data_IF_588963617666
#
_entry.id   IF_588963617666
#
_cell.length_a   1.000
_cell.length_b   1.000
_cell.length_c   1.000
_cell.angle_alpha   90.00
_cell.angle_beta   90.00
_cell.angle_gamma   90.00
#
_symmetry.space_group_name_H-M   'P 1'
#
loop_
_entity.id
_entity.type
_entity.pdbx_description
1 polymer ?
#
# COMPACT_ATOMS: atom_id res chain seq x y z
N UNK A 1 -47.99 -29.49 16.51
CA UNK A 1 -47.34 -28.65 17.17
C UNK A 1 -46.09 -28.62 16.14
N UNK A 2 -45.75 -26.98 16.39
CA UNK A 2 -45.24 -25.91 17.52
C UNK A 2 -44.08 -26.38 18.14
N UNK A 3 -42.63 -25.49 17.75
CA UNK A 3 -42.54 -24.33 17.72
C UNK A 3 -41.63 -23.51 16.86
N UNK A 4 -41.64 -22.30 16.23
CA UNK A 4 -40.61 -21.41 15.96
C UNK A 4 -40.12 -20.76 16.62
N UNK A 5 -39.03 -20.78 16.65
CA UNK A 5 -37.98 -19.58 17.74
C UNK A 5 -37.72 -18.50 17.25
N UNK A 6 -37.99 -17.02 17.53
CA UNK A 6 -37.62 -15.84 17.36
C UNK A 6 -36.68 -15.74 18.15
N UNK A 7 -35.75 -15.24 17.20
CA UNK A 7 -34.26 -13.94 17.61
C UNK A 7 -35.23 -12.88 17.61
N UNK A 8 -34.88 -12.21 19.25
CA UNK A 8 -35.55 -10.85 19.22
C UNK A 8 -34.53 -9.52 18.70
N UNK A 9 -34.65 -8.69 19.12
CA UNK A 9 -33.83 -7.73 18.72
C UNK A 9 -33.38 -6.65 19.82
N UNK A 10 -32.01 -6.68 20.32
CA UNK A 10 -31.55 -6.17 21.51
C UNK A 10 -31.56 -4.66 21.85
N UNK A 11 -31.97 -4.35 22.53
CA UNK A 11 -32.31 -2.50 23.18
C UNK A 11 -31.16 -2.34 24.04
N UNK A 12 -30.79 -1.30 23.36
CA UNK A 12 -29.65 -0.31 23.60
C UNK A 12 -30.20 0.73 24.54
N UNK A 13 -29.66 1.13 25.53
CA UNK A 13 -30.23 1.76 27.31
C UNK A 13 -30.01 3.48 26.86
N UNK A 14 -30.95 3.71 26.45
CA UNK A 14 -31.14 5.42 26.48
C UNK A 14 -30.38 6.04 27.99
N UNK A 15 -29.45 6.68 27.67
CA UNK A 15 -28.61 7.62 28.93
C UNK A 15 -29.84 8.74 28.95
N UNK A 16 -30.39 8.73 30.12
CA UNK A 16 -30.68 9.89 31.08
C UNK A 16 -29.70 10.61 31.69
N UNK A 17 -29.23 12.06 30.79
CA UNK A 17 -28.82 13.18 31.68
C UNK A 17 -29.71 14.10 31.92
N UNK A 18 -29.86 14.80 33.11
CA UNK A 18 -30.60 15.62 33.69
C UNK A 18 -30.07 16.88 33.47
N UNK A 19 -31.22 17.76 33.04
CA UNK A 19 -30.93 19.26 32.71
C UNK A 19 -30.90 20.23 33.60
N UNK A 20 -29.74 20.56 34.10
CA UNK A 20 -29.77 21.61 35.47
C UNK A 20 -29.10 22.94 34.66
N UNK A 21 -30.03 24.07 34.70
CA UNK A 21 -29.82 25.49 33.99
C UNK A 21 -29.51 26.17 35.54
N UNK A 22 -28.16 26.57 35.36
CA UNK A 22 -27.97 28.25 36.04
C UNK A 22 -26.70 28.93 35.56
N UNK A 23 -27.13 29.80 35.22
CA UNK A 23 -25.97 30.99 35.54
C UNK A 23 -24.84 31.00 34.39
N UNK A 24 -25.35 31.74 33.58
CA UNK A 24 -24.01 32.85 32.74
C UNK A 24 -24.04 33.80 33.24
N UNK A 25 -22.18 34.28 33.37
CA UNK A 25 -22.13 34.89 33.55
C UNK A 25 -20.22 35.50 33.37
N UNK A 26 -19.77 36.14 32.06
CA UNK A 26 -18.79 36.84 32.10
C UNK A 26 -17.39 36.55 32.46
N UNK A 27 -17.04 35.67 30.99
CA UNK A 27 -15.22 35.68 30.82
C UNK A 27 -14.95 35.15 29.55
N UNK A 28 -15.25 36.02 28.45
CA UNK A 28 -14.73 35.81 27.19
C UNK A 28 -13.62 36.75 26.52
N UNK A 29 -13.52 37.92 27.18
CA UNK A 29 -12.90 38.89 26.44
C UNK A 29 -10.54 38.65 26.31
N UNK A 30 -10.86 37.61 27.15
CA UNK A 30 -8.75 37.09 26.63
C UNK A 30 -8.81 36.08 26.33
N UNK A 31 -9.72 34.94 25.85
CA UNK A 31 -9.27 33.66 25.29
C UNK A 31 -8.76 33.89 24.15
N UNK A 32 -9.73 34.95 23.17
CA UNK A 32 -9.81 35.14 21.65
C UNK A 32 -8.19 35.71 21.10
N UNK A 33 -7.40 36.71 22.06
CA UNK A 33 -6.11 37.01 22.07
C UNK A 33 -5.07 35.95 22.04
N UNK A 34 -5.15 34.84 22.58
CA UNK A 34 -4.15 33.92 22.67
C UNK A 34 -3.98 33.17 21.27
N UNK A 35 -5.55 33.03 20.84
CA UNK A 35 -6.26 32.05 19.79
C UNK A 35 -5.99 32.28 18.80
N UNK A 36 -5.54 33.82 18.52
CA UNK A 36 -5.22 34.26 17.07
C UNK A 36 -3.49 34.98 16.64
N UNK A 37 -2.96 34.35 17.98
CA UNK A 37 -1.24 34.27 17.94
C UNK A 37 -0.82 32.85 17.54
N UNK A 38 -1.44 31.89 18.55
CA UNK A 38 -0.99 30.66 18.25
C UNK A 38 -1.28 29.86 16.90
N UNK A 39 -2.68 30.77 16.09
CA UNK A 39 -2.70 30.07 15.00
C UNK A 39 -1.98 30.78 13.98
N UNK A 40 -1.19 32.03 14.11
CA UNK A 40 -0.32 32.34 13.22
C UNK A 40 1.00 31.55 13.46
N UNK A 41 1.30 31.61 14.26
CA UNK A 41 2.79 30.42 14.65
C UNK A 41 2.29 29.14 13.89
N UNK A 42 1.10 28.45 13.96
CA UNK A 42 1.36 27.21 13.66
C UNK A 42 1.92 27.38 12.36
N UNK A 43 0.46 28.37 11.13
CA UNK A 43 0.98 28.59 9.68
C UNK A 43 2.15 28.91 9.35
N UNK A 44 3.58 29.76 10.35
CA UNK A 44 4.22 30.09 9.89
C UNK A 44 5.53 29.13 9.88
N UNK A 45 5.28 28.20 11.15
CA UNK A 45 6.15 26.66 11.21
C UNK A 45 6.16 25.53 10.34
N UNK A 46 4.26 25.75 9.75
CA UNK A 46 4.07 24.76 8.53
C UNK A 46 4.86 25.24 7.48
N UNK A 47 5.00 26.60 7.27
CA UNK A 47 5.41 27.23 6.18
C UNK A 47 7.30 27.16 6.23
N UNK A 48 7.74 27.24 7.07
CA UNK A 48 9.23 26.73 7.59
C UNK A 48 9.38 25.28 7.66
N UNK A 49 8.41 24.27 8.04
CA UNK A 49 8.62 23.35 7.90
C UNK A 49 8.37 21.77 5.48
N UNK A 50 7.75 23.13 5.42
CA UNK A 50 7.34 22.83 4.27
C UNK A 50 8.58 23.47 2.77
N UNK A 51 9.22 24.71 3.38
CA UNK A 51 10.51 25.30 3.11
C UNK A 51 11.76 24.29 3.34
N UNK A 52 12.03 23.55 4.85
CA UNK A 52 12.82 22.67 4.75
C UNK A 52 12.56 21.49 3.72
N UNK A 53 11.56 20.81 4.01
CA UNK A 53 11.34 19.46 2.75
C UNK A 53 12.01 19.47 1.39
N UNK A 54 11.58 21.20 0.96
CA UNK A 54 12.09 21.43 -0.24
C UNK A 54 13.53 20.94 -0.96
N UNK A 55 14.51 21.25 -0.13
CA UNK A 55 15.77 21.05 -0.15
C UNK A 55 16.22 19.81 -0.51
N UNK A 56 15.18 19.06 -0.07
CA UNK A 56 16.18 17.41 0.00
C UNK A 56 16.52 16.47 -1.47
N UNK A 57 14.85 17.31 -2.65
CA UNK A 57 14.59 16.40 -3.68
C UNK A 57 15.74 16.78 -4.36
N UNK A 58 17.29 16.69 -4.44
CA UNK A 58 18.54 16.53 -5.31
C UNK A 58 18.44 15.17 -5.37
N UNK A 59 17.87 14.47 -6.48
CA UNK A 59 18.89 13.80 -7.12
C UNK A 59 20.26 13.66 -7.41
N UNK A 60 20.83 13.28 -6.30
CA UNK A 60 22.97 13.27 -6.44
C UNK A 60 23.07 12.91 -7.94
N UNK A 61 22.80 13.42 -9.04
CA UNK A 61 24.08 13.54 -9.87
C UNK A 61 25.34 13.85 -9.36
N UNK A 62 26.23 12.87 -10.18
CA UNK A 62 27.80 12.91 -10.01
C UNK A 62 27.96 15.04 -10.65
N UNK A 63 28.58 15.56 -9.25
CA UNK A 63 29.03 16.66 -9.78
C UNK A 63 30.71 16.44 -10.09
N UNK A 64 31.00 17.97 -11.14
CA UNK A 64 32.05 17.45 -12.31
C UNK A 64 33.42 16.85 -11.60
N UNK A 65 33.59 17.34 -10.13
CA UNK A 65 34.99 17.23 -9.09
C UNK A 65 34.69 15.48 -8.45
N UNK A 66 33.50 15.15 -8.48
CA UNK A 66 33.22 13.92 -8.44
C UNK A 66 33.52 12.89 -9.43
N UNK A 67 33.35 13.37 -10.88
CA UNK A 67 33.81 12.56 -12.39
C UNK A 67 35.23 12.85 -12.16
N UNK A 68 36.04 13.65 -11.99
CA UNK A 68 37.69 13.47 -12.25
C UNK A 68 38.55 13.36 -11.24
N UNK A 69 37.89 12.81 -10.15
CA UNK A 69 38.61 11.96 -9.26
C UNK A 69 38.19 10.71 -8.57
N UNK A 70 37.20 10.57 -9.33
CA UNK A 70 36.60 9.01 -9.40
C UNK A 70 37.26 7.62 -9.30
N UNK A 71 37.38 7.29 -8.56
CA UNK A 71 37.77 5.42 -8.60
C UNK A 71 36.40 4.70 -9.20
N UNK A 72 36.65 4.71 -10.71
CA UNK A 72 35.68 3.73 -11.61
C UNK A 72 35.34 2.66 -11.04
N UNK A 73 36.58 1.67 -10.22
CA UNK A 73 36.06 0.36 -10.16
C UNK A 73 35.56 0.58 -8.89
N UNK A 74 35.56 1.57 -7.56
CA UNK A 74 34.93 1.39 -6.69
C UNK A 74 33.37 1.60 -7.23
N UNK A 75 32.97 2.51 -8.21
CA UNK A 75 31.88 2.97 -8.61
C UNK A 75 31.17 1.98 -9.31
N UNK A 76 32.41 0.96 -10.18
CA UNK A 76 31.49 -0.20 -10.80
C UNK A 76 31.15 -1.50 -9.94
N UNK A 77 32.11 -1.62 -8.44
CA UNK A 77 31.99 -2.46 -7.08
C UNK A 77 30.06 -2.17 -6.65
N UNK A 78 29.86 -0.60 -6.39
CA UNK A 78 28.70 -0.35 -5.90
C UNK A 78 27.88 -0.85 -7.00
N UNK A 79 27.86 0.11 -7.87
CA UNK A 79 27.00 -0.55 -8.62
C UNK A 79 26.45 -1.94 -9.20
N UNK A 80 27.28 -2.89 -9.43
CA UNK A 80 27.56 -4.18 -9.20
C UNK A 80 26.89 -5.18 -7.79
N UNK A 81 27.30 -4.85 -6.84
CA UNK A 81 26.50 -4.93 -5.57
C UNK A 81 24.98 -4.55 -5.21
N UNK A 82 24.41 -4.03 -6.11
CA UNK A 82 23.40 -3.27 -6.07
C UNK A 82 22.59 -4.12 -7.58
N UNK A 83 23.15 -4.58 -8.35
CA UNK A 83 22.50 -5.43 -9.59
C UNK A 83 22.07 -4.48 -10.61
N UNK A 84 23.13 -3.50 -11.00
CA UNK A 84 22.32 -2.88 -11.97
C UNK A 84 23.18 -3.51 -13.39
N UNK A 85 22.64 -3.52 -14.58
CA UNK A 85 22.89 -3.44 -15.66
C UNK A 85 23.76 -2.95 -16.18
N UNK A 86 25.00 -3.19 -17.61
CA UNK A 86 25.77 -2.54 -17.93
C UNK A 86 25.77 -1.24 -18.69
N UNK A 87 24.22 -0.88 -18.84
CA UNK A 87 23.76 0.72 -19.04
C UNK A 87 24.23 1.81 -17.95
N UNK A 88 24.42 1.18 -16.86
CA UNK A 88 24.48 1.96 -16.10
C UNK A 88 25.57 3.40 -16.07
N UNK A 89 26.94 2.51 -16.73
CA UNK A 89 28.07 3.37 -16.96
C UNK A 89 27.68 4.57 -18.20
N UNK A 90 26.31 4.06 -18.76
CA UNK A 90 26.33 5.06 -20.35
C UNK A 90 25.96 6.01 -19.05
N UNK A 91 24.99 6.48 -18.08
CA UNK A 91 24.67 7.33 -17.46
C UNK A 91 25.38 7.81 -16.63
N UNK A 92 26.45 6.98 -16.19
CA UNK A 92 27.80 8.06 -15.58
C UNK A 92 28.56 8.76 -16.60
N UNK A 93 28.32 8.56 -17.88
CA UNK A 93 29.50 8.93 -19.04
C UNK A 93 28.64 9.86 -19.14
N UNK A 94 27.33 10.27 -19.60
CA UNK A 94 26.37 11.57 -19.81
C UNK A 94 26.78 12.29 -19.24
N UNK A 95 26.48 12.29 -17.44
CA UNK A 95 27.08 12.86 -17.09
C UNK A 95 28.21 13.78 -16.14
N UNK A 96 29.58 12.88 -16.58
CA UNK A 96 30.83 13.14 -16.73
C UNK A 96 31.35 14.19 -18.44
N UNK A 97 30.52 13.82 -19.18
CA UNK A 97 31.13 14.21 -20.29
C UNK A 97 30.66 15.44 -20.22
N UNK A 98 29.72 16.09 -19.56
CA UNK A 98 29.69 17.90 -19.00
C UNK A 98 30.52 18.49 -18.35
N UNK A 99 31.65 17.46 -17.73
CA UNK A 99 32.76 18.13 -17.11
C UNK A 99 33.79 17.28 -17.99
N UNK A 100 34.34 17.04 -19.29
CA UNK A 100 35.04 16.58 -20.02
C UNK A 100 35.44 15.44 -19.18
N UNK A 101 34.94 14.88 -18.43
CA UNK A 101 35.42 13.92 -18.10
C UNK A 101 35.23 13.02 -19.45
N UNK A 102 35.83 11.25 -19.28
CA UNK A 102 35.90 10.25 -19.90
C UNK A 102 35.62 8.89 -18.86
N UNK A 103 35.20 8.50 -18.10
CA UNK A 103 34.97 7.07 -17.52
C UNK A 103 35.76 6.13 -17.97
N UNK A 104 36.74 5.76 -17.08
CA UNK A 104 37.99 4.00 -17.25
C UNK A 104 36.60 3.06 -17.37
N UNK A 105 36.09 2.89 -18.56
CA UNK A 105 35.28 1.50 -18.73
C UNK A 105 36.01 0.25 -17.82
N UNK A 106 37.31 -0.26 -18.11
CA UNK A 106 37.93 -1.32 -17.74
C UNK A 106 38.08 -1.46 -15.88
N UNK A 107 38.02 -0.24 -15.85
CA UNK A 107 37.98 0.08 -13.96
C UNK A 107 36.83 -0.35 -13.87
N UNK A 108 35.61 0.03 -14.45
CA UNK A 108 34.85 0.11 -14.04
C UNK A 108 33.82 -1.31 -14.26
N UNK A 109 34.11 -1.95 -15.21
CA UNK A 109 33.65 -3.16 -15.64
C UNK A 109 34.22 -4.51 -14.47
N UNK A 110 35.17 -4.10 -14.39
CA UNK A 110 36.06 -5.25 -13.09
C UNK A 110 35.34 -4.89 -11.89
N UNK A 111 34.99 -3.26 -11.46
CA UNK A 111 34.81 -3.26 -10.40
C UNK A 111 33.62 -3.97 -10.44
N UNK A 112 32.43 -3.74 -11.39
CA UNK A 112 31.18 -4.46 -11.57
C UNK A 112 30.97 -5.62 -11.17
N UNK A 113 32.14 -6.43 -11.96
CA UNK A 113 32.04 -7.85 -12.10
C UNK A 113 32.86 -8.48 -10.76
N UNK A 114 33.00 -7.73 -10.03
CA UNK A 114 33.27 -8.13 -8.67
C UNK A 114 32.18 -7.96 -7.80
N UNK A 115 31.14 -6.51 -7.78
CA UNK A 115 30.59 -6.86 -7.04
C UNK A 115 29.21 -6.98 -7.07
N UNK A 116 28.78 -7.63 -8.59
CA UNK A 116 27.97 -8.97 -8.79
C UNK A 116 28.14 -9.97 -8.11
N UNK A 117 29.39 -10.01 -7.96
CA UNK A 117 29.38 -12.07 -7.05
C UNK A 117 28.95 -11.70 -5.16
N UNK A 118 28.83 -10.48 -4.66
CA UNK A 118 27.89 -10.51 -4.16
C UNK A 118 26.29 -10.15 -4.25
N UNK A 119 26.10 -9.37 -5.08
CA UNK A 119 24.34 -9.25 -5.75
C UNK A 119 24.09 -10.71 -5.75
N UNK A 120 24.63 -11.55 -6.51
CA UNK A 120 24.09 -12.92 -7.35
C UNK A 120 24.40 -14.30 -5.98
N UNK A 121 24.65 -13.51 -4.94
CA UNK A 121 24.35 -14.57 -4.11
C UNK A 121 22.78 -15.26 -3.89
N UNK A 122 22.34 -16.26 -3.50
CA UNK A 122 20.93 -17.39 -3.66
C UNK A 122 19.90 -16.43 -2.16
N UNK A 123 20.63 -16.07 -1.31
CA UNK A 123 19.72 -15.35 0.00
C UNK A 123 18.97 -13.65 -0.31
N UNK A 124 20.21 -13.17 -1.49
CA UNK A 124 19.82 -11.73 -1.96
C UNK A 124 18.78 -12.68 -3.26
N UNK A 125 19.00 -13.16 -4.17
CA UNK A 125 17.82 -13.92 -4.82
C UNK A 125 16.66 -14.06 -4.16
N UNK A 126 16.61 -14.73 -3.54
CA UNK A 126 15.23 -15.12 -2.24
C UNK A 126 14.85 -13.76 -1.69
N UNK A 127 15.39 -13.07 -1.08
CA UNK A 127 15.18 -11.72 -0.38
C UNK A 127 14.47 -10.71 -1.52
N UNK A 128 15.57 -10.49 -3.05
CA UNK A 128 14.35 -9.95 -3.87
C UNK A 128 13.00 -10.50 -4.43
N UNK A 129 12.90 -12.09 -4.54
CA UNK A 129 11.78 -12.53 -5.00
C UNK A 129 10.40 -12.13 -4.25
N UNK A 130 11.35 -12.66 -2.67
CA UNK A 130 9.62 -12.54 -1.63
C UNK A 130 9.50 -10.86 -1.42
N UNK A 131 9.99 -10.43 -2.23
CA UNK A 131 9.36 -8.76 -1.85
C UNK A 131 8.98 -8.27 -3.14
N UNK A 132 8.63 -8.89 -4.14
CA UNK A 132 8.43 -8.69 -5.60
C UNK A 132 9.14 -8.18 -6.24
N UNK A 133 10.71 -7.59 -6.09
CA UNK A 133 11.32 -7.29 -6.52
C UNK A 133 11.68 -7.99 -8.44
N UNK A 134 12.26 -7.32 -8.88
CA UNK A 134 12.65 -7.66 -10.07
C UNK A 134 14.07 -8.31 -10.51
N UNK A 135 14.05 -9.16 -11.31
CA UNK A 135 15.42 -9.66 -11.50
C UNK A 135 16.13 -9.49 -13.17
N UNK A 136 17.14 -9.25 -13.13
CA UNK A 136 17.59 -8.50 -14.62
C UNK A 136 18.83 -8.97 -15.43
N UNK A 137 19.13 -10.41 -15.00
CA UNK A 137 20.06 -10.89 -15.68
C UNK A 137 20.98 -10.52 -15.76
N UNK A 138 21.64 -10.21 -14.50
CA UNK A 138 23.10 -9.41 -14.56
C UNK A 138 24.19 -10.81 -13.79
N UNK A 139 23.62 -11.65 -13.25
CA UNK A 139 24.71 -12.98 -13.11
C UNK A 139 25.02 -13.56 -13.80
N UNK A 140 26.44 -13.89 -13.50
CA UNK A 140 27.29 -14.95 -14.16
C UNK A 140 26.80 -16.19 -14.25
N UNK A 141 26.90 -17.07 -15.62
CA UNK A 141 26.89 -18.31 -15.83
C UNK A 141 27.06 -19.53 -14.32
N UNK A 142 27.84 -19.01 -13.72
CA UNK A 142 28.68 -19.91 -12.58
C UNK A 142 27.38 -19.86 -11.12
N UNK A 143 27.24 -18.21 -10.98
CA UNK A 143 25.83 -17.86 -9.93
C UNK A 143 24.45 -18.46 -10.21
N UNK A 144 24.29 -18.02 -11.40
CA UNK A 144 22.80 -17.69 -11.89
C UNK A 144 21.77 -18.73 -11.44
N UNK A 145 22.08 -20.18 -11.92
CA UNK A 145 21.31 -20.74 -10.99
C UNK A 145 20.92 -20.95 -10.22
N UNK A 146 22.15 -20.65 -9.19
CA UNK A 146 21.32 -20.68 -7.52
C UNK A 146 20.80 -19.61 -7.53
N UNK A 147 20.72 -18.39 -8.09
CA UNK A 147 20.62 -17.17 -7.39
C UNK A 147 18.91 -17.54 -8.03
N UNK A 148 18.96 -17.89 -9.61
CA UNK A 148 17.60 -18.02 -10.10
C UNK A 148 16.49 -18.96 -9.04
N UNK A 149 16.93 -20.25 -8.63
CA UNK A 149 16.29 -21.22 -7.59
C UNK A 149 15.85 -20.18 -6.41
N UNK A 150 16.71 -19.38 -6.10
CA UNK A 150 16.20 -18.57 -4.41
C UNK A 150 14.95 -17.61 -4.71
N UNK A 151 15.10 -17.05 -5.83
CA UNK A 151 14.37 -16.19 -6.77
C UNK A 151 13.23 -16.15 -6.88
N UNK A 152 13.04 -17.07 -7.41
CA UNK A 152 11.62 -18.31 -7.78
C UNK A 152 11.40 -18.82 -6.59
N UNK A 153 11.98 -19.39 -5.84
CA UNK A 153 11.23 -19.93 -4.38
C UNK A 153 10.75 -18.30 -3.86
N UNK A 154 11.38 -17.15 -3.58
CA UNK A 154 10.84 -15.98 -2.80
C UNK A 154 10.02 -15.60 -3.53
N UNK A 155 10.19 -15.29 -5.14
CA UNK A 155 8.89 -14.89 -5.90
C UNK A 155 7.52 -15.32 -5.71
N UNK A 156 7.45 -16.82 -5.45
CA UNK A 156 6.45 -17.71 -5.52
C UNK A 156 5.91 -17.35 -3.96
N UNK A 157 6.58 -17.06 -2.95
CA UNK A 157 6.23 -16.51 -1.48
C UNK A 157 5.34 -15.62 -1.85
N UNK A 158 5.72 -14.28 -2.62
CA UNK A 158 5.47 -13.14 -2.43
C UNK A 158 3.94 -13.44 -3.12
N UNK A 159 3.90 -14.37 -4.80
CA UNK A 159 2.96 -14.52 -5.32
C UNK A 159 1.46 -14.90 -4.03
N UNK A 160 1.86 -15.82 -3.44
CA UNK A 160 1.17 -16.33 -2.48
C UNK A 160 0.57 -15.35 -1.43
N UNK A 161 1.05 -14.84 -0.78
CA UNK A 161 1.17 -13.76 0.28
C UNK A 161 -0.04 -12.38 -0.33
N UNK A 162 -0.10 -12.34 -1.73
CA UNK A 162 -0.48 -11.03 -2.43
C UNK A 162 -2.04 -12.00 -3.30
N UNK A 163 -2.10 -13.19 -3.00
CA UNK A 163 -3.44 -13.34 -3.55
C UNK A 163 -4.24 -14.08 -1.78
N UNK A 164 -3.51 -14.01 -0.80
CA UNK A 164 -4.43 -13.33 0.70
C UNK A 164 -4.65 -12.19 0.70
N UNK A 165 -3.85 -11.41 0.22
CA UNK A 165 -4.04 -9.64 0.41
C UNK A 165 -4.91 -9.34 -0.19
N UNK A 166 -5.16 -9.88 -1.84
CA UNK A 166 -5.79 -9.04 -2.66
C UNK A 166 -7.34 -9.66 -2.38
N UNK A 167 -7.72 -10.86 -2.13
CA UNK A 167 -8.71 -11.74 -1.57
C UNK A 167 -9.43 -11.07 -0.35
N UNK A 168 -8.24 -10.65 0.80
CA UNK A 168 -9.24 -10.13 1.71
C UNK A 168 -9.44 -8.28 1.64
N UNK A 169 -9.21 -7.82 1.26
CA UNK A 169 -8.87 -6.33 0.79
C UNK A 169 -10.61 -6.30 -0.46
N UNK A 170 -10.59 -7.19 -1.35
CA UNK A 170 -11.58 -7.47 -1.84
C UNK A 170 -12.93 -8.05 -0.95
N UNK A 171 -13.11 -8.91 0.03
CA UNK A 171 -13.65 -8.98 0.61
C UNK A 171 -14.68 -7.61 1.48
N UNK A 172 -13.27 -6.92 1.91
CA UNK A 172 -13.36 -5.80 2.88
C UNK A 172 -14.09 -4.83 1.87
N UNK A 173 -13.84 -4.49 0.83
CA UNK A 173 -14.24 -3.32 0.00
C UNK A 173 -16.11 -3.56 -0.53
N UNK A 174 -16.02 -4.96 -0.31
CA UNK A 174 -17.85 -5.61 -1.02
C UNK A 174 -18.43 -5.46 0.75
N UNK A 175 -18.04 -5.96 1.95
CA UNK A 175 -18.83 -5.79 2.84
C UNK A 175 -18.81 -4.40 3.26
N UNK A 176 -17.78 -3.65 3.06
CA UNK A 176 -18.06 -1.66 2.97
C UNK A 176 -19.32 -1.24 2.05
N UNK A 177 -19.28 -1.81 1.03
CA UNK A 177 -20.62 -1.93 -0.24
C UNK A 177 -22.06 -2.23 0.28
N UNK A 178 -21.73 -3.43 1.45
CA UNK A 178 -22.91 -4.28 1.79
C UNK A 178 -23.84 -3.28 2.41
N UNK A 179 -22.60 -2.79 4.03
CA UNK A 179 -23.39 -1.50 4.54
C UNK A 179 -23.83 -1.02 3.99
N UNK A 180 -23.06 0.04 3.16
CA UNK A 180 -23.92 0.92 2.16
C UNK A 180 -25.52 1.01 1.97
N UNK A 181 -25.07 -0.18 1.55
CA UNK A 181 -26.97 -0.66 0.87
C UNK A 181 -28.05 -0.71 1.85
N UNK A 182 -27.56 -1.36 3.09
CA UNK A 182 -28.53 -1.20 4.07
C UNK A 182 -28.75 0.18 4.56
N UNK A 183 -27.83 1.17 4.95
CA UNK A 183 -28.21 2.70 4.93
C UNK A 183 -29.14 3.46 3.72
N UNK A 184 -28.73 2.90 2.65
CA UNK A 184 -29.91 3.10 1.82
C UNK A 184 -31.28 3.09 1.48
N UNK A 185 -31.32 1.36 1.51
CA UNK A 185 -32.59 0.61 1.70
C UNK A 185 -33.35 1.05 2.55
N UNK A 186 -32.71 1.61 4.23
CA UNK A 186 -33.54 2.24 4.77
C UNK A 186 -34.10 3.72 4.69
N UNK A 187 -32.76 4.60 3.63
CA UNK A 187 -34.08 5.77 3.63
C UNK A 187 -34.62 6.03 2.69
N UNK A 188 -34.65 4.70 1.69
CA UNK A 188 -35.95 4.62 0.89
C UNK A 188 -37.06 3.96 1.63
N UNK A 189 -37.25 3.39 1.95
CA UNK A 189 -38.19 2.53 3.24
C UNK A 189 -38.77 4.04 4.00
N UNK A 190 -37.88 5.28 4.28
CA UNK A 190 -38.27 5.83 4.89
C UNK A 190 -39.08 6.55 3.86
N UNK A 191 -38.61 7.10 2.67
CA UNK A 191 -39.42 8.08 1.66
C UNK A 191 -40.74 7.09 1.39
N UNK A 192 -40.95 5.91 1.27
CA UNK A 192 -42.31 5.11 0.65
C UNK A 192 -42.86 5.38 1.41
N UNK A 193 -43.09 5.73 3.45
CA UNK A 193 -43.67 5.63 4.44
C UNK A 193 -43.88 7.09 3.89
N UNK A 194 -43.34 8.25 3.81
CA UNK A 194 -43.44 9.93 3.91
C UNK A 194 -44.64 10.03 3.22
N UNK A 195 -45.83 11.03 3.78
CA UNK A 195 -47.12 11.35 3.15
C UNK A 195 -46.62 12.36 1.98
N UNK A 196 -45.46 12.67 1.89
CA UNK A 196 -44.90 14.18 1.33
C UNK A 196 -44.68 13.39 -0.56
N UNK A 197 -44.52 11.71 -0.24
CA UNK A 197 -44.23 11.38 -1.62
C UNK A 197 -45.23 10.84 -2.36
N UNK A 198 -45.21 11.10 -3.56
CA UNK A 198 -46.16 11.28 -5.06
C UNK A 198 -46.15 9.60 -5.30
N UNK A 199 -47.33 9.46 -5.78
CA UNK A 199 -47.53 8.00 -6.57
C UNK A 199 -46.30 7.43 -7.50
N UNK A 200 -45.91 8.43 -8.37
CA UNK A 200 -44.89 8.44 -9.25
C UNK A 200 -43.49 7.99 -8.59
N UNK A 201 -43.32 9.07 -7.84
CA UNK A 201 -42.14 8.78 -6.90
C UNK A 201 -41.79 7.45 -5.73
N UNK A 202 -43.12 7.02 -5.40
CA UNK A 202 -43.12 5.63 -4.80
C UNK A 202 -42.65 4.49 -5.64
N UNK A 203 -43.38 4.59 -7.09
CA UNK A 203 -42.80 3.98 -7.88
C UNK A 203 -41.32 3.15 -8.07
N UNK A 204 -40.70 4.81 -8.52
CA UNK A 204 -38.96 4.61 -8.17
C UNK A 204 -38.71 4.31 -7.07
N UNK A 205 -39.01 4.52 -6.01
CA UNK A 205 -38.37 3.92 -4.62
C UNK A 205 -38.23 2.61 -4.38
N UNK A 206 -39.79 2.22 -5.39
CA UNK A 206 -39.80 0.37 -5.33
C UNK A 206 -38.79 -0.20 -6.26
N UNK A 207 -38.55 0.49 -7.33
CA UNK A 207 -37.87 -0.29 -8.50
C UNK A 207 -36.45 0.28 -7.87
N UNK A 208 -35.98 1.11 -7.01
CA UNK A 208 -34.45 1.04 -6.68
C UNK A 208 -34.47 0.24 -5.21
N UNK A 209 -35.08 -0.06 -4.19
CA UNK A 209 -35.03 -1.03 -3.34
C UNK A 209 -35.38 -2.30 -3.64
N UNK A 210 -35.92 -2.42 -4.94
CA UNK A 210 -35.59 -4.33 -5.79
C UNK A 210 -33.96 -4.02 -6.57
N UNK A 211 -33.11 -3.84 -7.04
CA UNK A 211 -32.09 -2.69 -7.48
C UNK A 211 -31.13 -3.11 -6.24
N UNK A 212 -31.21 -2.51 -5.29
CA UNK A 212 -30.62 -2.84 -4.31
C UNK A 212 -30.68 -4.15 -3.27
N UNK A 213 -31.71 -4.58 -3.08
CA UNK A 213 -31.91 -6.31 -2.84
C UNK A 213 -30.99 -7.23 -4.22
N UNK A 214 -31.01 -7.12 -5.40
CA UNK A 214 -30.33 -7.72 -6.43
C UNK A 214 -29.16 -7.85 -6.15
N UNK A 215 -28.67 -6.60 -5.83
CA UNK A 215 -27.34 -6.38 -5.80
C UNK A 215 -26.84 -6.95 -4.19
N UNK A 216 -27.23 -6.78 -2.94
CA UNK A 216 -27.34 -7.59 -1.95
C UNK A 216 -26.60 -9.18 -2.05
N UNK A 217 -28.06 -9.72 -2.57
CA UNK A 217 -27.90 -10.80 -2.95
C UNK A 217 -26.64 -11.15 -4.35
N UNK A 218 -26.24 -10.10 -4.94
CA UNK A 218 -25.17 -10.75 -5.64
C UNK A 218 -23.74 -10.55 -4.93
N UNK A 219 -23.65 -9.77 -4.02
CA UNK A 219 -22.38 -8.99 -2.80
C UNK A 219 -22.13 -10.26 -1.91
N UNK A 220 -23.14 -10.84 -2.12
CA UNK A 220 -22.81 -11.51 -0.84
C UNK A 220 -22.69 -13.16 -1.47
N UNK A 221 -23.00 -13.62 -2.16
CA UNK A 221 -22.73 -14.47 -3.02
C UNK A 221 -20.99 -14.38 -3.68
N UNK A 222 -20.21 -12.93 -3.95
CA UNK A 222 -18.95 -12.87 -4.50
C UNK A 222 -18.43 -13.02 -2.73
N UNK A 223 -18.39 -12.03 -1.97
CA UNK A 223 -18.32 -12.33 -0.52
C UNK A 223 -17.76 -13.61 -0.33
N UNK A 224 -18.66 -14.72 -0.23
CA UNK A 224 -18.77 -15.74 -0.30
C UNK A 224 -17.84 -16.87 -0.75
N UNK A 225 -17.89 -16.65 -1.79
CA UNK A 225 -16.67 -17.53 -3.08
C UNK A 225 -15.42 -16.60 -2.80
N UNK A 226 -15.09 -15.31 -2.21
CA UNK A 226 -13.63 -14.51 -1.59
C UNK A 226 -13.42 -15.19 -0.82
N UNK A 227 -14.29 -15.76 0.51
CA UNK A 227 -13.95 -16.25 1.82
C UNK A 227 -13.49 -17.45 1.33
N UNK A 228 -14.55 -18.20 0.59
CA UNK A 228 -13.56 -19.62 0.39
C UNK A 228 -12.16 -19.47 -0.79
N UNK A 229 -12.29 -18.50 -1.39
CA UNK A 229 -10.48 -18.34 -2.15
C UNK A 229 -9.48 -17.84 -0.74
N UNK A 230 -9.92 -17.11 0.03
CA UNK A 230 -8.95 -16.63 0.55
C UNK A 230 -8.27 -18.01 1.45
N UNK A 231 -9.37 -18.56 2.13
CA UNK A 231 -9.05 -19.56 3.01
C UNK A 231 -8.05 -20.85 2.05
N UNK A 232 -8.51 -21.31 0.68
CA UNK A 232 -7.51 -21.96 0.52
C UNK A 232 -5.97 -21.47 0.20
N UNK A 233 -6.10 -19.72 -0.46
CA UNK A 233 -4.66 -19.18 -0.81
C UNK A 233 -3.86 -19.28 0.58
N UNK A 234 -4.83 -19.01 1.76
CA UNK A 234 -3.84 -19.37 2.80
C UNK A 234 -3.42 -20.46 3.44
N UNK A 235 -4.25 -21.73 3.44
CA UNK A 235 -3.78 -22.69 3.19
C UNK A 235 -2.43 -22.93 2.87
N UNK A 236 -2.29 -22.99 1.63
CA UNK A 236 -1.34 -22.80 0.35
C UNK A 236 0.05 -21.84 0.94
N UNK A 237 -0.64 -21.00 1.32
CA UNK A 237 0.33 -20.17 2.10
C UNK A 237 1.39 -20.86 2.97
N UNK A 238 1.05 -21.06 3.98
CA UNK A 238 1.05 -21.94 5.17
C UNK A 238 2.03 -22.64 4.81
N UNK A 239 1.75 -23.71 4.07
CA UNK A 239 2.20 -25.10 3.25
C UNK A 239 3.85 -24.38 3.08
N UNK A 240 3.78 -23.45 1.69
CA UNK A 240 4.84 -23.16 1.65
C UNK A 240 5.77 -22.46 1.91
N UNK A 241 5.35 -21.91 3.08
CA UNK A 241 6.32 -21.29 4.27
C UNK A 241 6.71 -22.29 5.06
N UNK A 242 6.79 -23.50 4.86
CA UNK A 242 7.05 -24.54 5.60
C UNK A 242 8.37 -25.06 4.74
N UNK A 243 8.20 -25.08 3.72
CA UNK A 243 9.23 -25.91 2.05
C UNK A 243 10.36 -24.53 2.17
N UNK A 244 9.86 -23.22 2.35
CA UNK A 244 10.70 -22.22 2.37
C UNK A 244 11.83 -22.14 3.38
N UNK A 245 11.05 -22.58 4.83
CA UNK A 245 11.70 -22.97 5.65
C UNK A 245 12.88 -24.01 5.61
N UNK A 246 12.20 -25.04 5.25
CA UNK A 246 13.52 -25.91 4.99
C UNK A 246 14.62 -26.03 4.06
N UNK A 247 14.26 -24.71 3.15
CA UNK A 247 15.12 -24.34 2.14
C UNK A 247 16.33 -22.98 2.64
N UNK A 248 16.18 -22.86 4.29
CA UNK A 248 16.79 -22.30 5.16
C UNK A 248 16.52 -20.37 4.83
N UNK A 249 15.58 -20.31 4.26
CA UNK A 249 14.97 -18.98 4.00
C UNK A 249 14.04 -18.31 5.16
#
# INVERSE_FOLDING_TARGET
>A
MSHRDARKPGTYPFFKLPFSQQGVCMETSLAIANWMEYVMNIKWNLVWLSLAFAGLSGCASMSGDECATSDWSAIGYEDGSRGYTMDRIGQHRKACAKHGVTPDFAAYQNGRDQGLVDYCQPGRGFSIGSNGGSYNGVCSVNQEADFLDAYNAGHRLHTLRSNVNSASSSISAKEYELDHIDDDAAVIAAGLISDDTTKEQRILLLVDLKNLAERTGKLQAEIKDLYDYRARSQVELEQYQLVVADLGY
#
